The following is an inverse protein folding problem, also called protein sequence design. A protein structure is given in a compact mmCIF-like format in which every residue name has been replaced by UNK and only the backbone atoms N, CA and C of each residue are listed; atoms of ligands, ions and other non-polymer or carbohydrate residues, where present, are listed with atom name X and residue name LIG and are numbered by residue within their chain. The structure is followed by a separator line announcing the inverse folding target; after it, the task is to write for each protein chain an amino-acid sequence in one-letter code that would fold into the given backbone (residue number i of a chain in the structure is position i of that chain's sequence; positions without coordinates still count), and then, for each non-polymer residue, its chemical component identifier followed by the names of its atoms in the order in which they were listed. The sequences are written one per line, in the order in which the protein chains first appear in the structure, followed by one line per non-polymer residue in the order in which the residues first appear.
data_IF_458501263156
#
_entry.id   IF_458501263156
#
_cell.length_a   1.000
_cell.length_b   1.000
_cell.length_c   1.000
_cell.angle_alpha   90.00
_cell.angle_beta   90.00
_cell.angle_gamma   90.00
#
_symmetry.space_group_name_H-M   'P 1'
#
loop_
_entity.id
_entity.type
_entity.pdbx_description
1 polymer ?
#
# COMPACT_ATOMS: atom_id res chain seq x y z
N UNK A 1 -0.54 -26.84 0.74
CA UNK A 1 -0.35 -25.38 1.51
C UNK A 1 0.30 -24.10 1.24
N UNK A 2 -0.18 -23.17 0.67
CA UNK A 2 0.20 -21.90 0.70
C UNK A 2 0.77 -21.44 1.95
N UNK A 3 1.58 -20.63 1.77
CA UNK A 3 2.56 -20.38 3.00
C UNK A 3 2.54 -18.39 2.71
N UNK A 4 2.34 -18.20 1.67
CA UNK A 4 2.50 -16.47 1.14
C UNK A 4 1.10 -16.35 -0.22
N UNK A 5 1.10 -15.11 -0.33
CA UNK A 5 0.12 -14.58 -1.06
C UNK A 5 0.73 -13.32 -1.95
N UNK A 6 0.90 -14.01 -2.97
CA UNK A 6 1.94 -12.74 -4.18
C UNK A 6 0.93 -12.56 -5.20
N UNK A 7 0.89 -11.12 -4.92
CA UNK A 7 -0.29 -10.48 -6.43
C UNK A 7 0.84 -9.52 -6.90
N UNK A 8 1.35 -9.56 -8.40
CA UNK A 8 1.88 -8.96 -9.21
C UNK A 8 1.31 -7.76 -9.69
N UNK A 9 1.94 -7.25 -10.30
CA UNK A 9 1.53 -5.78 -11.47
C UNK A 9 0.64 -6.26 -12.37
N UNK A 10 -0.10 -5.04 -13.12
CA UNK A 10 -0.64 -5.40 -13.92
C UNK A 10 -2.42 -4.02 -14.49
N UNK A 11 -3.33 -4.13 -14.80
CA UNK A 11 -4.09 -3.40 -15.07
C UNK A 11 -4.50 -3.17 -13.56
N UNK A 12 -4.42 -1.90 -13.07
CA UNK A 12 -5.71 -1.89 -11.71
C UNK A 12 -6.74 -2.39 -11.89
N UNK A 13 -7.26 -1.80 -12.87
CA UNK A 13 -8.79 -1.87 -12.81
C UNK A 13 -9.10 -3.70 -12.89
N UNK A 14 -9.14 -4.20 -13.47
CA UNK A 14 -8.85 -5.32 -13.94
C UNK A 14 -8.50 -6.62 -12.56
N UNK A 15 -7.52 -6.18 -11.64
CA UNK A 15 -6.85 -6.78 -10.83
C UNK A 15 -8.36 -6.52 -9.30
N UNK A 16 -8.38 -5.25 -9.17
CA UNK A 16 -9.72 -4.58 -8.33
C UNK A 16 -11.27 -5.78 -8.64
N UNK A 17 -11.31 -5.45 -9.52
CA UNK A 17 -12.49 -6.65 -10.48
C UNK A 17 -12.27 -8.21 -10.03
N UNK A 18 -11.44 -8.59 -10.55
CA UNK A 18 -11.16 -9.70 -9.95
C UNK A 18 -10.94 -10.32 -8.69
N UNK A 19 -10.24 -9.63 -7.72
CA UNK A 19 -10.12 -9.83 -6.66
C UNK A 19 -10.65 -9.65 -5.12
N UNK A 20 -11.27 -8.44 -5.78
CA UNK A 20 -12.77 -8.11 -4.76
C UNK A 20 -13.98 -8.78 -5.08
N UNK A 21 -14.14 -9.84 -5.64
CA UNK A 21 -15.24 -11.14 -6.04
C UNK A 21 -14.96 -11.62 -4.84
N UNK A 22 -16.25 -11.75 -3.88
CA UNK A 22 -16.81 -12.35 -2.93
C UNK A 22 -15.96 -13.50 -2.49
N UNK A 23 -15.68 -14.41 -3.33
CA UNK A 23 -15.12 -16.02 -3.01
C UNK A 23 -13.65 -15.66 -2.51
N UNK A 24 -12.93 -14.70 -3.78
CA UNK A 24 -11.53 -14.62 -3.70
C UNK A 24 -11.09 -13.85 -2.83
N UNK A 25 -11.99 -12.69 -2.06
CA UNK A 25 -11.80 -11.44 -1.57
C UNK A 25 -11.57 -12.62 0.03
N UNK A 26 -12.68 -13.08 0.29
CA UNK A 26 -12.80 -13.74 1.61
C UNK A 26 -11.46 -15.40 1.85
N UNK A 27 -11.24 -15.94 0.18
CA UNK A 27 -9.74 -16.55 0.84
C UNK A 27 -9.03 -16.31 0.71
N UNK A 28 -8.52 -14.61 0.39
CA UNK A 28 -7.40 -14.35 0.76
C UNK A 28 -7.51 -13.39 2.08
N UNK A 29 -8.33 -12.94 2.25
CA UNK A 29 -8.93 -12.59 3.85
C UNK A 29 -8.56 -13.66 5.36
N UNK A 30 -9.24 -14.79 4.77
CA UNK A 30 -9.34 -16.00 5.83
C UNK A 30 -7.63 -16.31 5.87
N UNK A 31 -6.90 -16.43 4.53
CA UNK A 31 -5.30 -16.59 4.70
C UNK A 31 -4.64 -15.72 5.38
N UNK A 32 -4.92 -14.42 4.96
CA UNK A 32 -4.35 -13.30 5.46
C UNK A 32 -4.33 -13.51 7.15
N UNK A 33 -5.27 -13.43 7.58
CA UNK A 33 -5.77 -13.63 9.24
C UNK A 33 -5.66 -14.72 9.96
N UNK A 34 -5.17 -15.99 8.88
CA UNK A 34 -4.45 -17.10 9.63
C UNK A 34 -3.13 -17.00 9.97
N UNK A 35 -2.38 -15.75 9.30
CA UNK A 35 -0.89 -15.61 9.63
C UNK A 35 -0.30 -15.81 8.36
N UNK A 36 -1.11 -16.05 6.99
CA UNK A 36 -0.30 -16.06 6.04
C UNK A 36 -0.01 -14.71 5.41
N UNK A 37 1.60 -14.65 4.86
CA UNK A 37 1.95 -13.30 4.74
C UNK A 37 1.32 -13.18 3.32
N UNK A 38 0.87 -11.81 3.04
CA UNK A 38 0.92 -10.93 1.55
C UNK A 38 1.73 -10.53 0.82
N UNK A 39 2.11 -9.97 -0.07
CA UNK A 39 2.71 -9.37 -0.99
C UNK A 39 2.74 -9.12 -2.33
N UNK A 40 2.72 -7.59 -2.24
CA UNK A 40 1.95 -6.90 -3.67
C UNK A 40 2.78 -6.42 -4.21
N UNK A 41 2.73 -6.59 -5.30
CA UNK A 41 3.41 -5.28 -6.09
C UNK A 41 2.64 -4.45 -7.19
N UNK A 42 3.15 -3.24 -7.24
CA UNK A 42 2.52 -1.72 -8.25
C UNK A 42 0.87 -2.31 -8.18
N UNK A 43 0.15 -2.89 -8.80
CA UNK A 43 -1.81 -3.28 -8.69
C UNK A 43 -1.71 -3.85 -7.51
N UNK A 44 -0.75 -5.06 -6.96
CA UNK A 44 -1.08 -5.64 -6.16
C UNK A 44 -0.81 -4.86 -4.90
N UNK A 45 -0.12 -4.27 -4.85
CA UNK A 45 0.04 -3.27 -4.08
C UNK A 45 -1.35 -2.27 -3.51
N UNK A 46 -1.87 -2.02 -4.21
CA UNK A 46 -3.04 -0.79 -4.16
C UNK A 46 -4.72 -1.79 -4.51
N UNK A 47 -4.55 -3.42 -4.30
CA UNK A 47 -5.17 -4.31 -3.80
C UNK A 47 -5.66 -4.59 -2.20
N UNK A 48 -4.38 -4.27 -1.68
CA UNK A 48 -4.36 -4.20 -0.22
C UNK A 48 -5.75 -3.30 0.64
N UNK A 49 -5.58 -1.46 0.00
CA UNK A 49 -6.97 -1.44 0.70
C UNK A 49 -8.10 -1.41 0.36
N UNK A 50 -8.20 -2.13 -1.46
CA UNK A 50 -9.59 -2.75 -1.52
C UNK A 50 -9.48 -4.12 -0.88
N UNK A 51 -9.31 -4.89 -0.54
CA UNK A 51 -8.93 -5.88 0.40
C UNK A 51 -9.15 -5.78 2.08
N UNK A 52 -9.05 -4.51 2.46
CA UNK A 52 -9.14 -3.78 3.64
C UNK A 52 -8.14 -4.44 4.43
N UNK A 53 -6.94 -4.97 3.83
CA UNK A 53 -5.63 -5.28 4.47
C UNK A 53 -5.28 -3.97 5.37
N UNK A 54 -4.86 -2.52 4.43
CA UNK A 54 -4.71 -1.59 5.06
C UNK A 54 -5.43 0.15 4.38
N UNK A 55 -6.89 -0.14 5.41
CA UNK A 55 -7.78 0.17 4.78
C UNK A 55 -8.20 1.66 4.79
N UNK A 56 -7.38 2.23 5.87
CA UNK A 56 -7.07 3.85 6.28
C UNK A 56 -6.27 4.70 5.03
N UNK A 57 -5.26 3.68 4.34
CA UNK A 57 -4.60 4.00 3.56
C UNK A 57 -4.69 4.62 1.97
N UNK A 58 -4.02 5.95 1.47
CA UNK A 58 -4.28 5.39 -0.42
C UNK A 58 -2.93 5.08 -0.59
N UNK A 59 -2.82 4.60 -1.45
CA UNK A 59 -1.15 3.92 -1.66
C UNK A 59 -1.00 4.09 -3.49
N UNK A 60 0.31 4.31 -3.87
CA UNK A 60 0.81 5.11 -5.12
C UNK A 60 2.46 4.57 -5.58
N UNK A 61 2.62 3.28 -6.60
CA UNK A 61 3.18 2.61 -6.66
C UNK A 61 3.79 3.54 -7.91
N UNK A 62 5.08 3.67 -8.00
CA UNK A 62 5.83 4.54 -9.22
C UNK A 62 5.97 5.92 -9.14
N UNK A 63 5.44 6.06 -7.97
CA UNK A 63 5.95 7.40 -7.14
C UNK A 63 6.14 9.02 -7.71
N UNK A 64 7.26 8.89 -7.88
CA UNK A 64 8.10 9.82 -8.70
C UNK A 64 8.56 9.68 -10.01
N UNK A 65 8.19 8.21 -10.43
CA UNK A 65 8.18 8.59 -11.96
C UNK A 65 7.44 9.01 -12.74
N UNK A 66 5.86 8.73 -11.79
CA UNK A 66 5.09 9.27 -12.91
C UNK A 66 4.08 10.35 -12.37
N UNK A 67 5.33 10.94 -11.37
CA UNK A 67 4.86 12.51 -10.88
C UNK A 67 2.65 12.20 -10.09
N UNK A 68 3.03 11.57 -9.43
CA UNK A 68 1.58 11.05 -9.04
C UNK A 68 1.70 12.12 -7.60
N UNK A 69 2.29 13.18 -7.08
CA UNK A 69 1.91 14.02 -5.50
C UNK A 69 0.99 14.21 -5.41
N UNK A 70 0.05 14.95 -6.83
CA UNK A 70 -0.99 15.31 -6.80
C UNK A 70 -2.22 14.61 -6.20
N UNK A 71 -2.21 13.41 -7.14
CA UNK A 71 -2.98 12.61 -7.11
C UNK A 71 -3.17 11.63 -5.74
N UNK A 72 -2.05 11.45 -4.97
CA UNK A 72 -1.95 10.61 -3.87
C UNK A 72 -2.62 11.98 -2.77
N UNK A 73 -2.21 13.13 -2.59
CA UNK A 73 -2.63 14.22 -1.73
C UNK A 73 -4.56 14.31 -2.15
N UNK A 74 -4.99 14.40 -3.00
CA UNK A 74 -5.93 14.29 -3.29
C UNK A 74 -6.67 12.91 -2.58
N UNK A 75 -6.30 11.87 -2.48
CA UNK A 75 -6.59 10.93 -1.88
C UNK A 75 -6.74 10.88 -0.71
N UNK A 76 -5.45 11.17 0.04
CA UNK A 76 -5.52 11.64 1.57
C UNK A 76 -6.23 11.90 2.61
N UNK A 77 -7.16 13.03 1.44
CA UNK A 77 -8.45 13.88 1.84
C UNK A 77 -9.07 12.79 2.37
N UNK A 78 -9.44 11.72 2.00
CA UNK A 78 -10.97 10.74 1.90
C UNK A 78 -10.16 9.51 2.89
N UNK A 79 -8.76 9.48 2.62
CA UNK A 79 -8.08 8.26 3.59
C UNK A 79 -7.53 9.14 4.92
N UNK A 80 -7.16 8.12 5.62
CA UNK A 80 -6.36 9.21 6.77
C UNK A 80 -4.91 9.31 6.37
N UNK A 81 -4.09 7.87 5.84
CA UNK A 81 -2.83 7.88 5.57
C UNK A 81 -2.45 8.06 4.06
N UNK A 82 -0.91 8.20 3.44
CA UNK A 82 -1.23 8.38 2.02
C UNK A 82 0.59 7.38 2.01
N UNK A 83 0.67 6.94 1.13
CA UNK A 83 1.93 5.88 0.91
C UNK A 83 2.30 6.06 -0.35
N UNK A 84 3.10 6.69 -1.06
CA UNK A 84 3.85 7.24 -1.85
C UNK A 84 5.00 6.45 -2.39
N UNK A 85 5.19 4.76 -3.27
CA UNK A 85 6.25 4.08 -3.31
C UNK A 85 7.01 3.95 -4.53
N UNK A 86 8.60 4.48 -4.44
CA UNK A 86 9.37 4.54 -5.73
C UNK A 86 9.52 3.31 -6.20
N UNK A 87 10.07 3.30 -7.53
CA UNK A 87 11.02 1.77 -8.08
C UNK A 87 11.78 1.46 -6.91
N UNK A 88 12.21 0.42 -7.06
CA UNK A 88 13.27 0.16 -6.56
C UNK A 88 12.81 -0.31 -4.95
N UNK A 89 11.67 0.35 -4.40
CA UNK A 89 11.68 0.79 -2.82
C UNK A 89 10.54 -0.18 -2.99
N UNK A 90 10.34 -0.91 -1.49
CA UNK A 90 9.82 -2.13 -0.97
C UNK A 90 9.39 -1.44 0.63
N UNK A 91 8.41 -2.68 1.31
CA UNK A 91 8.07 -2.03 2.44
C UNK A 91 7.86 -3.42 3.12
N UNK A 92 8.15 -3.92 4.47
CA UNK A 92 7.88 -4.60 5.33
C UNK A 92 6.51 -4.18 6.25
N UNK A 93 5.11 -4.65 6.24
CA UNK A 93 4.41 -4.05 7.10
C UNK A 93 4.03 -4.96 8.67
N UNK A 94 4.26 -4.57 9.67
CA UNK A 94 3.63 -5.12 10.81
C UNK A 94 2.44 -4.51 11.28
N UNK A 95 1.38 -5.53 11.76
CA UNK A 95 0.34 -5.03 12.38
C UNK A 95 -0.52 -3.34 12.56
N UNK A 96 -0.21 -3.10 10.64
CA UNK A 96 -1.15 -2.02 10.26
C UNK A 96 0.21 -0.69 10.53
N UNK A 97 0.24 -0.88 11.46
CA UNK A 97 1.02 0.38 12.49
C UNK A 97 2.83 0.22 12.23
N UNK A 98 3.74 -0.21 11.98
CA UNK A 98 4.79 -0.15 11.82
C UNK A 98 5.20 -0.62 10.58
N UNK A 99 6.09 0.29 9.28
CA UNK A 99 6.56 0.10 8.14
C UNK A 99 8.02 0.26 8.31
N UNK A 100 8.77 -0.57 7.85
CA UNK A 100 10.01 -0.88 7.32
C UNK A 100 10.98 -0.98 5.92
N UNK A 101 10.96 0.13 5.85
CA UNK A 101 11.73 0.46 4.23
C UNK A 101 13.05 -0.11 3.95
N UNK A 102 12.63 -0.72 2.54
CA UNK A 102 13.86 -1.05 2.03
C UNK A 102 14.40 -0.77 0.39
N UNK A 103 15.38 -0.80 0.51
CA UNK A 103 15.82 -1.01 -1.62
C UNK A 103 16.40 0.72 -1.58
N UNK A 104 16.33 1.05 -3.04
CA UNK A 104 17.22 2.08 -3.46
C UNK A 104 16.61 3.42 -3.83
N UNK A 105 15.05 2.82 -3.96
CA UNK A 105 14.45 4.19 -4.24
C UNK A 105 13.46 5.12 -2.49
N UNK A 106 12.33 5.69 -2.45
CA UNK A 106 12.38 6.64 -1.65
C UNK A 106 10.73 6.15 -1.34
N UNK A 107 9.98 6.28 0.15
CA UNK A 107 8.66 5.86 0.64
C UNK A 107 8.29 7.44 1.11
N UNK A 108 7.22 7.91 0.42
CA UNK A 108 6.82 8.93 1.16
C UNK A 108 5.44 8.99 1.75
N UNK A 109 5.38 8.66 3.23
CA UNK A 109 4.23 8.75 4.29
C UNK A 109 3.69 10.32 4.26
N UNK A 110 2.24 10.35 3.76
CA UNK A 110 1.46 10.98 4.43
C UNK A 110 0.92 11.16 5.20
N UNK A 111 0.87 11.91 6.84
CA UNK A 111 -0.55 11.75 7.50
C UNK A 111 -1.51 13.10 7.44
N UNK A 112 -2.57 13.06 7.30
CA UNK A 112 -3.53 13.95 7.29
C UNK A 112 -3.64 14.59 8.60
N UNK A 113 -3.44 15.66 8.76
CA UNK A 113 -4.07 16.83 9.69
C UNK A 113 -5.09 17.36 9.58
N UNK A 114 -5.62 18.04 8.58
CA UNK A 114 -6.94 18.55 8.19
C UNK A 114 -7.21 18.57 6.41
N UNK A 115 -8.24 18.96 6.10
CA UNK A 115 -8.70 18.92 4.66
C UNK A 115 -7.18 19.82 3.90
N UNK A 116 -6.92 19.16 3.15
CA UNK A 116 -5.57 19.84 2.19
C UNK A 116 -4.22 20.62 3.12
N UNK A 117 -4.65 19.45 4.43
CA UNK A 117 -2.95 19.51 5.00
C UNK A 117 -2.76 18.11 5.45
N UNK A 118 -1.54 18.08 5.18
CA UNK A 118 -0.68 16.70 5.42
C UNK A 118 1.07 17.36 5.64
N UNK A 119 1.22 16.40 6.71
CA UNK A 119 2.18 16.01 6.93
C UNK A 119 2.69 14.82 6.07
N UNK A 120 4.05 15.13 5.36
CA UNK A 120 5.39 14.56 4.61
C UNK A 120 6.39 13.69 5.07
N UNK A 121 6.62 13.08 5.19
CA UNK A 121 7.99 12.27 5.66
C UNK A 121 8.28 11.30 4.33
N UNK A 122 9.53 11.67 3.74
CA UNK A 122 10.01 11.10 2.85
C UNK A 122 11.30 9.99 3.88
N UNK A 123 10.96 8.68 3.61
CA UNK A 123 11.93 7.55 4.28
C UNK A 123 12.55 6.54 2.91
N UNK A 124 13.82 6.52 3.35
CA UNK A 124 14.82 5.61 2.76
C UNK A 124 15.04 4.18 3.51
N UNK A 125 15.64 3.55 2.65
CA UNK A 125 16.51 1.97 3.09
C UNK A 125 17.06 2.13 4.66
N UNK A 126 16.23 1.66 5.84
CA UNK A 126 16.83 1.36 6.74
C UNK A 126 15.89 2.21 7.92
N UNK A 127 14.45 3.27 7.12
CA UNK A 127 14.55 3.85 8.11
C UNK A 127 12.66 3.05 8.46
N UNK A 128 12.13 3.26 9.53
CA UNK A 128 10.80 2.78 10.18
C UNK A 128 10.16 3.86 10.67
N UNK A 129 8.91 3.79 9.89
CA UNK A 129 7.96 4.94 10.32
C UNK A 129 6.97 3.35 11.49
N UNK A 130 6.25 4.76 11.96
CA UNK A 130 4.83 4.11 13.55
C UNK A 130 4.13 5.29 13.08
N UNK A 131 3.09 4.58 12.98
CA UNK A 131 1.87 5.45 12.73
C UNK A 131 0.97 5.63 14.03
#
# INVERSE_FOLDING_TARGET
KATGIFVGGGYTFRYINAYTQQQICQLILQKYNSGTIYAGLSAGAILTIRLGILPNFAIKPHFTRRNRLLELAKKVNKAKYGLGIDDGCWLEVTDETEFKIFGVGNCYFFTKKATNHFNLQICQNKDVVKL
#
